data_IF_812084937533
#
_entry.id   IF_812084937533
#
_cell.length_a   1.000
_cell.length_b   1.000
_cell.length_c   1.000
_cell.angle_alpha   90.00
_cell.angle_beta   90.00
_cell.angle_gamma   90.00
#
_symmetry.space_group_name_H-M   'P 1'
#
loop_
_entity.id
_entity.type
_entity.pdbx_description
1 polymer ?
#
# COMPACT_ATOMS: atom_id res chain seq x y z
N UNK A 1 2.36 15.26 -7.76
CA UNK A 1 1.53 15.29 -9.04
C UNK A 1 0.16 15.12 -8.63
N UNK A 2 -0.62 15.67 -9.51
CA UNK A 2 -2.36 15.05 -9.18
C UNK A 2 -2.79 13.69 -8.64
N UNK A 3 -2.08 12.86 -9.48
CA UNK A 3 -2.60 11.04 -8.43
C UNK A 3 -2.03 11.10 -7.20
N UNK A 4 -0.89 11.64 -6.86
CA UNK A 4 -0.69 11.55 -5.41
C UNK A 4 -1.98 11.97 -4.40
N UNK A 5 -2.81 13.64 -5.43
CA UNK A 5 -3.76 14.03 -4.81
C UNK A 5 -4.76 13.44 -4.46
N UNK A 6 -5.00 13.03 -5.51
CA UNK A 6 -6.32 11.63 -5.25
C UNK A 6 -6.33 10.59 -4.79
N UNK A 7 -5.31 10.15 -4.54
CA UNK A 7 -4.24 8.77 -3.64
C UNK A 7 -4.69 9.25 -2.09
N UNK A 8 -4.21 10.53 -1.71
CA UNK A 8 -4.25 10.50 -0.45
C UNK A 8 -5.69 11.65 0.11
N UNK A 9 -6.57 12.24 -0.85
CA UNK A 9 -8.02 12.23 -0.70
C UNK A 9 -9.03 11.13 -0.59
N UNK A 10 -8.71 9.99 -1.49
CA UNK A 10 -9.18 8.83 -1.45
C UNK A 10 -9.12 8.23 -0.02
N UNK A 11 -7.41 7.87 0.33
CA UNK A 11 -7.45 7.09 1.46
C UNK A 11 -7.99 8.30 2.74
N UNK A 12 -7.94 9.43 2.79
CA UNK A 12 -8.51 10.22 3.87
C UNK A 12 -9.87 9.92 3.72
N UNK A 13 -10.59 10.02 3.01
CA UNK A 13 -12.18 9.80 2.98
C UNK A 13 -12.48 8.41 3.25
N UNK A 14 -11.53 7.02 3.12
CA UNK A 14 -11.93 6.19 3.73
C UNK A 14 -11.47 5.44 5.26
N UNK A 15 -10.62 6.46 5.60
CA UNK A 15 -10.25 6.62 7.12
C UNK A 15 -11.52 6.23 8.08
N UNK A 16 -11.44 5.35 8.82
CA UNK A 16 -12.60 4.35 9.57
C UNK A 16 -13.18 3.85 9.14
N UNK A 17 -14.00 4.15 7.59
CA UNK A 17 -14.64 3.47 7.19
C UNK A 17 -14.39 2.34 6.21
N UNK A 18 -12.86 2.14 6.29
CA UNK A 18 -12.32 0.99 5.60
C UNK A 18 -11.23 0.61 6.14
N UNK A 19 -10.82 -0.68 5.87
CA UNK A 19 -9.77 -0.99 6.77
C UNK A 19 -8.34 -1.70 5.77
N UNK A 20 -8.31 -1.87 4.64
CA UNK A 20 -7.84 -1.90 3.47
C UNK A 20 -8.55 -1.39 2.34
N UNK A 21 -7.13 -1.04 1.43
CA UNK A 21 -6.89 -0.68 0.38
C UNK A 21 -6.16 -1.75 -0.83
N UNK A 22 -7.16 -2.25 -1.81
CA UNK A 22 -6.31 -3.22 -2.74
C UNK A 22 -6.59 -2.39 -4.24
N UNK A 23 -4.93 -2.65 -4.49
CA UNK A 23 -5.18 -2.36 -6.08
C UNK A 23 -4.58 -3.44 -7.22
N UNK A 24 -4.52 -3.40 -8.21
CA UNK A 24 -4.45 -4.57 -9.38
C UNK A 24 -3.76 -3.77 -10.59
N UNK A 25 -2.91 -4.16 -10.74
CA UNK A 25 -2.48 -3.96 -11.85
C UNK A 25 -1.25 -4.94 -12.89
N UNK A 26 -1.07 -4.72 -14.24
CA UNK A 26 -0.59 -5.52 -15.34
C UNK A 26 1.14 -5.95 -14.39
N UNK A 27 1.87 -7.23 -15.00
CA UNK A 27 3.16 -7.27 -14.29
C UNK A 27 4.09 -6.50 -15.48
N UNK A 28 4.07 -6.29 -17.24
CA UNK A 28 4.48 -6.30 -18.04
C UNK A 28 5.51 -4.85 -17.47
N UNK A 29 6.84 -4.98 -18.11
CA UNK A 29 7.00 -3.81 -17.92
C UNK A 29 6.44 -2.33 -18.33
N UNK A 30 5.77 -1.96 -18.68
CA UNK A 30 5.09 -0.60 -19.58
C UNK A 30 4.09 -0.29 -18.61
N UNK A 31 4.12 -0.82 -17.51
CA UNK A 31 3.46 -0.61 -15.82
C UNK A 31 4.51 -0.85 -14.75
N UNK A 32 5.34 -0.59 -14.89
CA UNK A 32 6.67 -0.49 -13.75
C UNK A 32 6.39 0.90 -13.33
N UNK A 33 6.14 1.85 -13.89
CA UNK A 33 5.65 3.30 -13.15
C UNK A 33 4.67 3.72 -12.50
N UNK A 34 3.28 2.38 -12.91
CA UNK A 34 2.31 2.32 -11.67
C UNK A 34 2.21 1.76 -11.09
N UNK A 35 3.72 0.54 -10.97
CA UNK A 35 3.80 -0.23 -9.78
C UNK A 35 4.60 0.67 -8.77
N UNK A 36 5.51 1.27 -9.12
CA UNK A 36 6.33 2.58 -8.55
C UNK A 36 5.67 2.86 -7.73
N UNK A 37 4.60 3.78 -8.62
CA UNK A 37 3.84 4.62 -8.19
C UNK A 37 3.21 4.45 -6.92
N UNK A 38 2.28 2.75 -6.77
CA UNK A 38 1.50 2.66 -5.46
C UNK A 38 2.82 2.34 -4.29
N UNK A 39 4.17 1.56 -4.82
CA UNK A 39 4.68 1.66 -3.75
C UNK A 39 5.49 3.22 -2.67
N UNK A 40 5.68 3.70 -3.66
CA UNK A 40 5.97 5.04 -3.09
C UNK A 40 5.29 5.85 -2.00
N UNK A 41 3.87 5.31 -2.10
CA UNK A 41 3.28 5.46 -1.13
C UNK A 41 2.48 4.53 -0.18
N UNK A 42 3.52 3.29 0.00
CA UNK A 42 3.46 2.72 1.35
C UNK A 42 2.42 1.17 1.12
N UNK A 43 1.83 1.52 -0.23
CA UNK A 43 1.51 -0.26 -1.01
C UNK A 43 2.15 -1.17 -0.79
N UNK A 44 2.03 -1.84 -0.19
CA UNK A 44 2.61 -3.46 -0.14
C UNK A 44 2.29 -3.85 -1.55
N UNK A 45 3.46 -5.17 -1.87
CA UNK A 45 3.18 -6.25 -3.19
C UNK A 45 2.35 -7.02 -2.26
N UNK A 46 0.86 -7.82 -2.41
CA UNK A 46 0.46 -8.85 -1.77
C UNK A 46 0.60 -10.47 -2.73
N UNK A 47 0.42 -10.30 -3.47
CA UNK A 47 0.34 -11.24 -4.49
C UNK A 47 0.78 -10.50 -6.37
N UNK A 48 1.46 -11.88 -6.78
CA UNK A 48 1.38 -11.94 -8.24
C UNK A 48 0.45 -12.94 -8.55
N UNK A 49 -0.14 -12.87 -9.50
CA UNK A 49 -1.02 -14.21 -9.92
C UNK A 49 -0.59 -13.77 -11.82
N UNK A 50 0.72 -15.43 -11.92
CA UNK A 50 1.41 -15.28 -13.01
C UNK A 50 0.03 -15.53 -14.85
N UNK A 51 0.38 -14.90 -15.76
CA UNK A 51 -0.55 -14.94 -16.70
C UNK A 51 -1.70 -15.00 -16.89
N UNK A 52 -2.37 -14.01 -16.02
CA UNK A 52 -3.59 -13.70 -15.64
C UNK A 52 -4.27 -13.15 -16.72
N UNK A 53 -3.60 -12.04 -16.92
CA UNK A 53 -4.39 -11.29 -18.52
C UNK A 53 -4.16 -11.77 -19.97
N UNK A 54 -3.10 -13.01 -19.99
CA UNK A 54 -2.35 -13.34 -20.71
C UNK A 54 -1.25 -13.93 -20.76
N UNK A 55 -0.56 -14.57 -21.21
CA UNK A 55 0.79 -15.75 -21.22
C UNK A 55 1.80 -14.13 -21.30
N UNK A 56 2.39 -14.46 -20.29
CA UNK A 56 3.85 -13.30 -19.82
C UNK A 56 2.76 -12.09 -19.30
N UNK A 57 1.41 -11.64 -19.02
CA UNK A 57 1.06 -10.64 -18.57
C UNK A 57 0.25 -11.14 -17.27
N UNK A 58 0.97 -10.71 -15.80
CA UNK A 58 0.81 -10.86 -14.72
C UNK A 58 -0.05 -10.17 -14.04
N UNK A 59 -1.10 -10.26 -13.66
CA UNK A 59 -1.78 -9.19 -12.40
C UNK A 59 -1.08 -9.32 -10.72
N UNK A 60 -0.55 -8.55 -10.79
CA UNK A 60 0.16 -7.49 -9.24
C UNK A 60 -0.86 -6.92 -8.53
N UNK A 61 -1.11 -7.68 -7.18
CA UNK A 61 -1.69 -7.37 -6.38
C UNK A 61 -0.79 -6.24 -5.22
N UNK A 62 -1.48 -5.46 -5.05
CA UNK A 62 -0.71 -4.08 -3.78
C UNK A 62 -1.79 -3.66 -2.93
N UNK A 63 -1.23 -3.75 -1.42
CA UNK A 63 -2.51 -3.63 -0.57
C UNK A 63 -1.66 -2.65 0.19
N UNK A 64 -2.56 -1.46 1.09
CA UNK A 64 -2.23 -0.84 2.33
C UNK A 64 -3.48 -1.34 3.16
N UNK A 65 -2.72 -1.48 4.25
CA UNK A 65 -4.06 -1.23 5.56
C UNK A 65 -3.96 0.31 6.47
N UNK A 66 -5.18 0.83 6.26
CA UNK A 66 -5.59 1.96 6.58
C UNK A 66 -5.64 2.31 7.98
N UNK A 67 -5.39 3.25 8.81
CA UNK A 67 -5.42 3.08 10.54
C UNK A 67 -6.47 3.07 10.90
N UNK A 68 -7.25 2.68 11.71
CA UNK A 68 -8.18 2.34 12.66
C UNK A 68 -8.38 4.22 12.86
N UNK A 69 -9.57 4.29 12.84
CA UNK A 69 -9.83 6.02 13.20
C UNK A 69 -9.68 5.77 14.66
N UNK A 70 -8.42 6.24 15.80
CA UNK A 70 -8.08 6.35 16.27
C UNK A 70 -6.93 5.85 17.09
N UNK A 71 -6.39 5.38 16.98
CA UNK A 71 -4.94 4.55 17.47
C UNK A 71 -3.88 5.71 16.73
N UNK A 72 -3.54 6.54 17.96
CA UNK A 72 -2.49 7.17 18.10
C UNK A 72 -1.36 6.70 17.86
N UNK A 73 -0.04 6.83 17.43
CA UNK A 73 0.75 6.11 17.06
C UNK A 73 1.41 5.99 18.33
N UNK A 74 1.51 4.47 18.22
CA UNK A 74 2.45 3.85 19.90
C UNK A 74 3.67 5.02 20.14
N UNK A 75 3.60 5.00 21.50
CA UNK A 75 4.78 6.06 22.07
C UNK A 75 5.77 4.38 22.18
N UNK A 76 7.05 4.98 21.20
CA UNK A 76 8.45 3.98 22.06
C UNK A 76 8.45 4.16 22.87
N UNK A 77 8.54 2.34 23.73
CA UNK A 77 8.80 2.22 24.83
C UNK A 77 10.40 2.48 24.49
N UNK A 78 11.02 3.53 25.53
CA UNK A 78 12.27 3.50 25.82
C UNK A 78 12.43 2.55 27.14
N UNK A 79 13.14 1.21 26.71
CA UNK A 79 13.97 0.05 27.54
C UNK A 79 14.70 0.81 27.71
N UNK A 80 14.49 1.44 29.06
CA UNK A 80 15.64 1.33 30.27
C UNK A 80 16.86 -0.06 30.12
N UNK A 81 18.14 0.28 29.34
CA UNK A 81 19.14 -0.81 29.72
C UNK A 81 19.38 -0.24 30.91
N UNK A 82 19.06 -0.86 32.21
CA UNK A 82 19.97 -1.00 33.37
C UNK A 82 21.05 -1.95 33.73
N UNK A 83 22.46 -1.30 33.76
CA UNK A 83 23.17 -2.56 34.48
C UNK A 83 23.05 -2.47 35.56
N UNK A 84 23.40 -3.78 35.88
CA UNK A 84 23.92 -4.05 37.42
C UNK A 84 23.87 -5.58 37.46
#
# INVERSE_FOLDING_TARGET
GIGTALVARMEQRLAGAARLVVVETAGRPDYAPTRAFYQARGYQRAAVIPDFYAPGDDQVIYTKHLAPAGVPPGRKSRLTQKDG
#
